data_IF_791339546536
#
_entry.id   IF_791339546536
#
_cell.length_a   1.000
_cell.length_b   1.000
_cell.length_c   1.000
_cell.angle_alpha   90.00
_cell.angle_beta   90.00
_cell.angle_gamma   90.00
#
_symmetry.space_group_name_H-M   'P 1'
#
loop_
_entity.id
_entity.type
_entity.pdbx_description
1 polymer ?
#
# COMPACT_ATOMS: atom_id res chain seq x y z
N UNK A 1 5.64 -14.37 -19.04
CA UNK A 1 6.06 -13.06 -18.78
C UNK A 1 6.38 -11.92 -19.87
N UNK A 2 5.83 -10.62 -19.95
CA UNK A 2 6.25 -9.72 -20.76
C UNK A 2 6.96 -9.33 -21.10
N UNK A 3 7.48 -8.57 -22.37
CA UNK A 3 8.99 -8.47 -23.09
C UNK A 3 9.53 -7.39 -22.49
N UNK A 4 11.07 -6.82 -22.43
CA UNK A 4 11.41 -5.36 -21.47
C UNK A 4 10.70 -4.73 -22.44
N UNK A 5 10.55 -4.32 -23.36
CA UNK A 5 10.18 -3.29 -24.53
C UNK A 5 8.35 -2.80 -24.23
N UNK A 6 7.58 -3.75 -23.27
CA UNK A 6 6.41 -3.40 -22.69
C UNK A 6 6.73 -2.75 -21.34
N UNK A 7 7.66 -2.92 -20.89
CA UNK A 7 7.93 -2.27 -19.30
C UNK A 7 8.57 -0.52 -20.12
N UNK A 8 9.35 -1.03 -21.10
CA UNK A 8 10.42 0.36 -21.30
C UNK A 8 8.74 1.53 -21.72
N UNK A 9 7.88 1.00 -23.04
CA UNK A 9 7.01 1.74 -22.77
C UNK A 9 6.40 2.14 -22.22
N UNK A 10 5.83 1.53 -20.91
CA UNK A 10 5.14 2.13 -19.91
C UNK A 10 5.48 2.75 -18.89
N UNK A 11 7.25 2.49 -19.15
CA UNK A 11 7.99 3.32 -17.85
C UNK A 11 7.76 4.98 -18.94
N UNK A 12 8.09 4.91 -20.31
CA UNK A 12 8.64 6.37 -21.19
C UNK A 12 7.07 7.22 -20.91
N UNK A 13 5.83 6.63 -21.12
CA UNK A 13 4.34 7.17 -20.65
C UNK A 13 4.09 7.87 -20.00
N UNK A 14 4.67 6.84 -18.39
CA UNK A 14 4.52 7.50 -17.22
C UNK A 14 5.72 8.07 -16.74
N UNK A 15 6.59 8.37 -17.53
CA UNK A 15 7.44 9.43 -17.11
C UNK A 15 8.08 8.59 -15.72
N UNK A 16 8.42 7.30 -15.32
CA UNK A 16 9.52 6.88 -14.32
C UNK A 16 10.26 6.09 -14.53
N UNK A 17 11.12 5.31 -14.16
CA UNK A 17 11.96 4.10 -14.40
C UNK A 17 11.85 3.13 -14.60
N UNK A 18 12.57 2.28 -15.82
CA UNK A 18 11.64 0.90 -15.69
C UNK A 18 12.08 0.16 -15.03
N UNK A 19 12.59 0.55 -13.79
CA UNK A 19 12.52 -0.61 -12.81
C UNK A 19 11.80 -0.77 -11.69
N UNK A 20 10.89 0.70 -11.76
CA UNK A 20 9.60 0.72 -11.04
C UNK A 20 8.51 0.26 -11.40
N UNK A 21 7.97 0.23 -12.94
CA UNK A 21 7.62 -0.27 -14.10
C UNK A 21 7.31 -2.35 -13.56
N UNK A 22 9.17 -2.59 -13.64
CA UNK A 22 9.13 -4.40 -13.10
C UNK A 22 8.52 -4.63 -11.72
N UNK A 23 8.61 -3.92 -10.95
CA UNK A 23 8.66 -3.72 -9.52
C UNK A 23 6.73 -4.08 -9.54
N UNK A 24 6.82 -2.76 -10.37
CA UNK A 24 4.68 -3.27 -10.06
C UNK A 24 4.63 -3.64 -11.42
N UNK A 25 4.71 -4.64 -11.70
CA UNK A 25 4.46 -5.70 -12.77
C UNK A 25 4.63 -6.80 -11.75
N UNK A 26 5.81 -7.37 -11.29
CA UNK A 26 5.94 -8.34 -10.36
C UNK A 26 4.95 -8.50 -9.21
N UNK A 27 4.96 -7.45 -8.55
CA UNK A 27 3.79 -7.45 -7.32
C UNK A 27 2.05 -7.35 -7.87
N UNK A 28 2.08 -7.54 -9.43
CA UNK A 28 0.72 -7.92 -9.99
C UNK A 28 0.62 -9.03 -9.72
N UNK A 29 1.25 -9.67 -10.02
CA UNK A 29 1.81 -11.34 -10.07
C UNK A 29 1.81 -12.10 -9.01
N UNK A 30 2.29 -11.48 -7.96
CA UNK A 30 2.50 -11.63 -6.61
C UNK A 30 0.80 -11.24 -6.37
N UNK A 31 0.27 -10.96 -6.33
CA UNK A 31 -1.38 -10.16 -6.27
C UNK A 31 -2.39 -11.42 -6.61
N UNK A 32 -1.64 -11.91 -7.61
CA UNK A 32 -3.11 -12.83 -8.60
C UNK A 32 -2.24 -13.80 -7.69
N UNK A 33 -1.15 -14.43 -7.38
CA UNK A 33 -1.12 -15.84 -6.69
C UNK A 33 -1.84 -15.48 -5.82
N UNK A 34 -1.97 -14.20 -4.71
CA UNK A 34 -2.53 -14.53 -3.31
C UNK A 34 -3.96 -14.73 -4.04
N UNK A 35 -4.84 -14.23 -4.59
CA UNK A 35 -5.79 -14.40 -5.07
C UNK A 35 -6.55 -15.70 -5.73
N UNK A 36 -5.07 -16.47 -6.14
CA UNK A 36 -5.49 -17.52 -6.48
C UNK A 36 -5.02 -18.70 -5.02
N UNK A 37 -4.83 -18.35 -4.17
CA UNK A 37 -4.31 -19.02 -3.31
C UNK A 37 -5.49 -19.28 -2.43
N UNK A 38 -5.84 -19.84 -1.75
CA UNK A 38 -7.41 -20.05 -1.23
C UNK A 38 -6.99 -19.83 -0.09
N UNK A 39 -5.78 -20.31 1.03
CA UNK A 39 -5.60 -19.72 2.22
C UNK A 39 -5.47 -18.10 2.21
N UNK A 40 -4.29 -17.52 1.32
CA UNK A 40 -3.98 -16.20 1.64
C UNK A 40 -5.36 -15.57 1.12
N UNK A 41 -5.77 -15.71 0.26
CA UNK A 41 -7.25 -15.27 0.00
C UNK A 41 -8.37 -14.65 1.21
N UNK A 42 -8.39 -15.84 1.83
CA UNK A 42 -9.18 -16.06 2.49
C UNK A 42 -9.04 -15.16 4.09
N UNK A 43 -7.62 -15.23 4.18
CA UNK A 43 -7.06 -14.30 6.16
C UNK A 43 -6.19 -13.66 5.55
N UNK A 44 -5.79 -13.05 4.23
CA UNK A 44 -5.16 -11.77 3.76
C UNK A 44 -6.58 -10.55 3.54
N UNK A 45 -6.33 -9.42 4.37
CA UNK A 45 -6.78 -8.18 3.90
C UNK A 45 -5.60 -7.13 3.30
N UNK A 46 -6.05 -6.93 2.06
CA UNK A 46 -4.42 -5.87 1.58
C UNK A 46 -5.03 -4.54 1.62
N UNK A 47 -4.00 -4.15 2.47
CA UNK A 47 -3.77 -2.25 3.25
C UNK A 47 -2.92 -1.91 2.45
N UNK A 48 -2.42 -0.53 2.64
CA UNK A 48 -1.71 0.56 2.85
C UNK A 48 -1.83 1.44 1.35
N UNK A 49 -0.59 2.27 0.82
CA UNK A 49 -0.54 2.67 -0.18
C UNK A 49 -0.99 1.86 -1.66
N UNK A 50 -0.34 0.48 -1.98
CA UNK A 50 -0.12 0.11 -3.07
C UNK A 50 -1.77 -0.08 -3.12
N UNK A 51 -2.41 -0.26 -2.31
CA UNK A 51 -4.06 -0.87 -2.41
C UNK A 51 -4.93 0.51 -3.39
N UNK A 52 -4.25 1.24 -3.28
CA UNK A 52 -5.02 3.10 -3.81
C UNK A 52 -4.74 2.52 -5.26
N UNK A 53 -3.23 1.97 -6.06
CA UNK A 53 -2.83 1.98 -7.11
C UNK A 53 -3.43 0.70 -7.74
N UNK A 54 -3.44 -0.59 -7.27
CA UNK A 54 -3.74 -2.01 -7.75
C UNK A 54 -5.53 -2.43 -7.50
N UNK A 55 -6.16 -1.45 -6.78
CA UNK A 55 -7.24 -1.88 -6.81
C UNK A 55 -8.54 -0.68 -6.85
N UNK A 56 -7.93 0.60 -6.49
CA UNK A 56 -8.89 1.71 -6.83
C UNK A 56 -8.64 2.74 -7.88
N UNK A 57 -7.13 2.98 -8.33
CA UNK A 57 -7.01 4.14 -8.90
C UNK A 57 -5.62 3.64 -10.08
N UNK A 58 -6.32 3.34 -11.44
CA UNK A 58 -5.49 2.90 -12.31
C UNK A 58 -3.85 4.21 -12.42
N UNK A 59 -4.64 5.25 -12.88
CA UNK A 59 -3.17 6.51 -12.74
C UNK A 59 -2.44 7.00 -11.28
N UNK A 60 -3.35 6.10 -10.15
CA UNK A 60 -2.23 7.08 -9.17
C UNK A 60 -0.70 6.66 -9.12
N UNK A 61 0.18 6.77 -7.89
CA UNK A 61 1.10 6.39 -7.87
C UNK A 61 1.80 5.35 -7.74
N UNK A 62 2.81 4.95 -7.89
CA UNK A 62 3.27 3.54 -7.56
C UNK A 62 3.76 3.66 -6.25
N UNK A 63 3.54 2.18 -5.67
CA UNK A 63 3.89 1.86 -4.26
C UNK A 63 4.76 0.54 -4.47
N UNK A 64 5.16 0.43 -3.51
CA UNK A 64 6.30 -0.66 -3.69
C UNK A 64 6.26 -2.14 -2.66
N UNK A 65 5.72 -1.70 -1.09
CA UNK A 65 4.83 -2.24 -0.42
C UNK A 65 4.14 -3.16 -0.96
N UNK A 66 3.70 -4.36 -0.19
CA UNK A 66 2.44 -5.24 -0.07
C UNK A 66 2.27 -5.73 1.43
N UNK A 67 1.24 -4.54 1.94
CA UNK A 67 0.87 -4.43 3.31
C UNK A 67 -0.64 -5.23 3.44
N UNK A 68 -0.75 -6.40 4.40
CA UNK A 68 -2.05 -6.76 4.74
C UNK A 68 -2.31 -7.04 5.90
N UNK A 69 -3.36 -7.05 6.86
CA UNK A 69 -3.90 -7.69 7.78
C UNK A 69 -3.91 -8.67 8.10
N UNK A 70 -3.81 -9.83 8.95
CA UNK A 70 -4.45 -11.06 8.60
C UNK A 70 -5.61 -11.11 9.68
N UNK A 71 -6.63 -11.91 8.83
CA UNK A 71 -7.98 -11.92 9.75
C UNK A 71 -8.46 -13.07 9.69
N UNK A 72 -7.68 -14.20 9.86
CA UNK A 72 -7.75 -15.06 9.95
C UNK A 72 -8.03 -16.02 11.76
N UNK A 73 -8.49 -17.06 12.33
CA UNK A 73 -8.06 -17.33 13.64
C UNK A 73 -7.48 -17.17 14.46
N UNK A 74 -6.57 -18.25 13.67
CA UNK A 74 -5.16 -19.06 14.50
C UNK A 74 -3.59 -17.97 13.18
N UNK A 75 -3.12 -17.30 13.96
CA UNK A 75 -1.49 -16.53 13.08
C UNK A 75 -0.63 -17.38 13.23
N UNK A 76 -0.40 -18.52 12.25
CA UNK A 76 0.26 -19.31 12.27
C UNK A 76 1.11 -18.85 11.19
N UNK A 77 2.61 -18.52 11.20
CA UNK A 77 3.90 -18.52 10.42
C UNK A 77 3.97 -19.70 9.39
N UNK A 78 3.73 -20.83 10.09
CA UNK A 78 4.37 -21.98 9.43
C UNK A 78 3.51 -22.01 8.54
N UNK A 79 1.85 -22.03 8.46
CA UNK A 79 0.76 -21.98 7.53
C UNK A 79 1.13 -21.01 6.62
N UNK A 80 1.31 -19.60 6.73
CA UNK A 80 1.68 -18.45 6.19
C UNK A 80 2.72 -18.64 5.30
N UNK A 81 4.43 -19.14 5.49
CA UNK A 81 5.28 -19.37 4.78
C UNK A 81 4.84 -21.08 3.86
N UNK A 82 4.14 -21.63 4.14
CA UNK A 82 4.01 -22.89 3.41
C UNK A 82 2.52 -22.19 2.19
N UNK A 83 1.86 -21.15 2.20
CA UNK A 83 0.85 -20.94 1.59
C UNK A 83 1.70 -19.61 0.60
N UNK A 84 2.81 -19.45 1.17
CA UNK A 84 3.58 -18.37 0.24
C UNK A 84 4.33 -19.04 -0.84
N UNK A 85 4.64 -20.37 -0.13
CA UNK A 85 5.94 -20.78 -0.90
C UNK A 85 5.13 -21.62 -2.07
N UNK A 86 4.22 -21.85 -2.24
CA UNK A 86 3.07 -22.44 -2.89
C UNK A 86 2.98 -21.16 -4.07
N UNK A 87 2.43 -19.98 -3.51
CA UNK A 87 2.59 -19.01 -4.49
C UNK A 87 3.53 -18.33 -5.33
N UNK A 88 4.38 -18.59 -4.75
CA UNK A 88 6.13 -18.43 -5.46
C UNK A 88 6.42 -19.06 -6.88
N UNK A 89 6.06 -21.22 -6.39
CA UNK A 89 5.79 -21.84 -7.31
C UNK A 89 4.84 -21.87 -8.63
N UNK A 90 3.72 -21.21 -7.87
CA UNK A 90 2.79 -20.99 -8.88
C UNK A 90 2.92 -19.98 -9.76
N UNK A 91 3.75 -18.40 -9.53
CA UNK A 91 4.05 -17.49 -10.26
C UNK A 91 4.96 -17.62 -11.03
N UNK A 92 6.12 -18.93 -10.81
CA UNK A 92 6.94 -19.32 -11.73
C UNK A 92 6.52 -19.78 -12.77
N UNK A 93 5.42 -20.68 -12.49
CA UNK A 93 4.79 -21.69 -13.59
C UNK A 93 4.31 -20.60 -14.75
N UNK A 94 3.50 -19.49 -14.13
CA UNK A 94 2.54 -18.60 -14.77
C UNK A 94 3.34 -17.66 -16.10
N UNK A 95 3.88 -17.07 -14.98
CA UNK A 95 4.80 -16.15 -15.29
C UNK A 95 6.69 -16.02 -15.61
N UNK A 96 6.97 -17.07 -15.13
CA UNK A 96 8.75 -17.51 -15.31
C UNK A 96 8.67 -16.22 -14.37
N UNK A 97 8.62 -15.56 -13.77
CA UNK A 97 9.21 -15.05 -12.97
C UNK A 97 9.80 -15.65 -11.71
N UNK A 98 10.71 -15.64 -11.35
CA UNK A 98 11.75 -16.42 -10.40
C UNK A 98 11.38 -15.00 -8.86
N UNK A 99 10.42 -15.93 -8.32
CA UNK A 99 10.66 -15.36 -6.97
C UNK A 99 11.77 -15.62 -5.45
N UNK A 100 11.82 -15.41 -4.24
CA UNK A 100 12.66 -16.19 -3.29
C UNK A 100 12.61 -15.14 -1.87
N UNK A 101 11.98 -16.17 -1.22
CA UNK A 101 11.69 -15.20 -0.31
C UNK A 101 12.99 -15.10 0.77
N UNK A 102 13.38 -13.75 1.42
CA UNK A 102 14.66 -13.29 1.54
C UNK A 102 14.61 -12.49 3.43
N UNK A 103 15.14 -12.12 4.63
CA UNK A 103 15.01 -10.94 5.51
C UNK A 103 13.83 -11.34 6.34
N UNK A 104 13.11 -12.61 6.82
CA UNK A 104 12.45 -12.94 7.47
C UNK A 104 12.40 -12.25 8.85
N UNK A 105 11.27 -11.43 9.37
CA UNK A 105 11.44 -11.01 11.08
C UNK A 105 9.75 -11.41 11.44
N UNK A 106 10.26 -12.18 13.04
CA UNK A 106 8.73 -12.29 13.42
C UNK A 106 9.12 -10.86 14.70
N UNK A 107 8.03 -9.94 14.62
CA UNK A 107 8.44 -9.19 15.97
C UNK A 107 7.40 -9.73 17.07
N UNK A 108 7.65 -8.77 18.28
CA UNK A 108 6.69 -9.93 19.69
C UNK A 108 5.44 -9.39 19.47
N UNK A 109 5.21 -7.90 18.65
CA UNK A 109 3.93 -7.70 18.42
C UNK A 109 3.07 -8.87 17.65
N UNK A 110 3.36 -9.42 16.90
CA UNK A 110 2.62 -10.52 16.55
C UNK A 110 2.83 -10.32 14.65
N UNK A 111 3.50 -9.11 14.19
CA UNK A 111 3.86 -8.77 12.78
C UNK A 111 4.59 -9.81 12.47
N UNK A 112 4.77 -10.19 11.13
CA UNK A 112 5.67 -10.87 10.52
C UNK A 112 5.61 -10.57 9.26
N UNK A 113 7.54 -10.05 8.77
CA UNK A 113 7.68 -9.34 7.52
C UNK A 113 8.43 -10.18 6.92
N UNK A 114 8.85 -9.86 5.52
CA UNK A 114 9.65 -10.56 4.58
C UNK A 114 10.02 -10.08 3.24
N UNK A 115 11.11 -9.90 2.44
CA UNK A 115 11.22 -9.98 1.15
C UNK A 115 10.95 -10.81 0.50
N UNK A 116 10.45 -10.65 -1.02
CA UNK A 116 10.70 -11.41 -1.99
C UNK A 116 11.42 -10.54 -2.57
N UNK A 117 12.07 -11.34 -2.79
CA UNK A 117 13.76 -11.16 -3.88
C UNK A 117 13.09 -11.78 -5.13
N UNK A 118 13.59 -10.93 -6.54
CA UNK A 118 13.10 -11.48 -7.80
C UNK A 118 13.88 -11.05 -8.79
N UNK A 119 13.88 -12.42 -9.89
CA UNK A 119 14.02 -11.49 -11.10
C UNK A 119 12.92 -11.93 -11.95
N UNK A 120 12.60 -10.35 -12.94
CA UNK A 120 11.53 -10.00 -13.96
C UNK A 120 12.34 -9.88 -15.29
N UNK A 121 11.13 -9.35 -16.08
CA UNK A 121 11.83 -8.91 -17.67
C UNK A 121 12.92 -8.61 -18.02
N UNK A 122 13.09 -7.37 -16.85
CA UNK A 122 14.48 -6.72 -17.36
C UNK A 122 15.69 -7.21 -16.98
N UNK A 123 15.76 -9.08 -15.91
CA UNK A 123 16.84 -9.60 -16.29
C UNK A 123 17.58 -9.30 -14.87
N UNK A 124 18.74 -9.91 -14.41
CA UNK A 124 19.36 -9.55 -13.30
C UNK A 124 19.11 -9.73 -12.12
N UNK A 125 19.72 -10.19 -11.06
CA UNK A 125 20.04 -10.09 -9.64
C UNK A 125 20.49 -8.61 -9.39
N UNK A 126 19.87 -7.71 -8.60
CA UNK A 126 20.94 -6.27 -8.65
C UNK A 126 19.88 -5.94 -7.12
N UNK A 127 20.32 -4.88 -5.97
CA UNK A 127 20.05 -4.02 -5.50
C UNK A 127 18.82 -3.47 -5.77
N UNK A 128 17.58 -3.37 -5.39
CA UNK A 128 16.24 -2.75 -5.41
C UNK A 128 15.32 -3.88 -5.50
N UNK A 129 15.85 -5.29 -6.45
CA UNK A 129 14.63 -6.35 -6.22
C UNK A 129 14.22 -6.76 -5.59
N UNK A 130 13.63 -6.47 -4.29
CA UNK A 130 12.79 -6.95 -3.51
C UNK A 130 11.48 -6.09 -3.44
N UNK A 131 10.43 -6.92 -3.08
CA UNK A 131 9.21 -6.03 -2.46
C UNK A 131 9.33 -7.00 -1.35
N UNK A 132 8.93 -5.78 -0.41
CA UNK A 132 8.56 -5.95 0.90
C UNK A 132 7.11 -6.35 1.29
N UNK A 133 6.92 -7.35 2.49
CA UNK A 133 5.46 -7.82 2.23
C UNK A 133 5.26 -7.61 3.97
N UNK A 134 4.51 -6.80 4.48
CA UNK A 134 4.39 -6.73 5.88
C UNK A 134 2.36 -7.09 6.03
N UNK A 135 2.48 -8.19 6.87
CA UNK A 135 1.44 -8.83 7.92
C UNK A 135 1.11 -8.79 9.17
N UNK A 136 0.57 -7.84 9.48
CA UNK A 136 -0.32 -7.03 10.35
C UNK A 136 -1.42 -8.22 11.46
N UNK A 137 -1.08 -8.55 12.35
CA UNK A 137 -1.98 -9.19 13.03
C UNK A 137 -3.04 -8.26 14.22
N UNK A 138 -2.25 -7.60 14.76
CA UNK A 138 -3.06 -7.01 15.73
C UNK A 138 -3.56 -5.32 14.97
N UNK A 139 -4.67 -5.17 13.94
CA UNK A 139 -5.12 -4.42 13.45
C UNK A 139 -6.56 -4.48 13.74
N UNK A 140 -7.36 -2.90 13.96
CA UNK A 140 -8.38 -2.72 14.23
C UNK A 140 -9.23 -2.47 12.58
N UNK A 141 -9.70 -3.27 12.03
CA UNK A 141 -10.44 -2.91 11.35
C UNK A 141 -12.02 -2.59 11.32
N UNK A 142 -12.34 -1.34 10.94
CA UNK A 142 -13.77 -0.44 11.91
C UNK A 142 -14.55 -0.72 10.16
N UNK A 143 -14.17 -0.69 9.19
CA UNK A 143 -14.98 -0.74 7.98
C UNK A 143 -15.06 -2.21 7.68
N UNK A 144 -15.82 -3.28 7.25
CA UNK A 144 -15.78 -4.24 6.28
C UNK A 144 -14.97 -4.38 5.26
N UNK A 145 -14.07 -5.24 5.53
CA UNK A 145 -13.06 -5.51 3.83
C UNK A 145 -13.89 -5.87 2.72
N UNK A 146 -13.76 -5.19 1.76
CA UNK A 146 -14.44 -5.15 0.45
C UNK A 146 -13.99 -5.84 -0.21
N UNK A 147 -14.28 -7.09 -1.09
CA UNK A 147 -13.87 -8.17 -2.58
C UNK A 147 -13.95 -7.46 -3.63
N UNK A 148 -12.84 -6.84 -4.00
CA UNK A 148 -11.89 -5.91 -5.04
C UNK A 148 -11.98 -6.78 -6.30
N UNK A 149 -11.67 -6.26 -7.68
CA UNK A 149 -10.82 -6.72 -8.58
C UNK A 149 -9.89 -5.87 -8.69
N UNK A 150 -8.39 -7.01 -9.11
CA UNK A 150 -7.01 -6.53 -8.96
C UNK A 150 -7.05 -5.20 -10.47
N UNK A 151 -6.39 -4.05 -10.52
CA UNK A 151 -6.82 -3.67 -11.92
C UNK A 151 -4.96 -4.18 -12.47
N UNK A 152 -5.15 -4.65 -14.01
CA UNK A 152 -4.28 -5.02 -14.88
C UNK A 152 -3.82 -3.59 -15.67
N UNK A 153 -2.76 -3.81 -15.89
CA UNK A 153 -2.20 -2.59 -16.71
C UNK A 153 -1.51 -3.94 -17.89
N UNK A 154 -1.03 -4.96 -17.28
CA UNK A 154 0.07 -5.35 -17.79
C UNK A 154 -0.31 -6.41 -19.46
N UNK A 155 -0.25 -6.40 -20.55
CA UNK A 155 -0.54 -7.22 -21.60
C UNK A 155 -0.92 -9.14 -21.91
N UNK A 156 -0.22 -9.51 -20.49
CA UNK A 156 -0.32 -11.20 -19.95
C UNK A 156 -0.86 -11.16 -18.55
N UNK A 157 -1.62 -10.55 -17.93
CA UNK A 157 -2.19 -10.39 -17.36
C UNK A 157 -4.18 -10.88 -17.38
N UNK A 158 -4.46 -11.22 -16.90
CA UNK A 158 -6.21 -11.16 -17.29
C UNK A 158 -7.11 -10.59 -15.83
N UNK A 159 -7.84 -9.63 -16.12
CA UNK A 159 -9.15 -9.07 -14.86
C UNK A 159 -9.73 -10.27 -14.16
N UNK A 160 -8.75 -11.24 -14.09
CA UNK A 160 -9.86 -12.26 -13.39
C UNK A 160 -9.86 -12.47 -12.19
N UNK A 161 -8.96 -11.96 -11.17
CA UNK A 161 -9.10 -12.27 -9.99
C UNK A 161 -9.50 -10.94 -8.83
N UNK A 162 -9.97 -11.58 -8.29
CA UNK A 162 -10.26 -9.91 -7.12
C UNK A 162 -9.33 -10.52 -5.79
N UNK A 163 -9.77 -9.47 -4.74
CA UNK A 163 -8.47 -9.39 -3.56
C UNK A 163 -9.50 -8.93 -2.34
N UNK A 164 -9.58 -9.34 -1.30
CA UNK A 164 -10.09 -8.70 -0.03
C UNK A 164 -9.00 -7.65 0.12
N UNK A 165 -9.80 -6.66 0.46
CA UNK A 165 -8.80 -4.89 0.81
C UNK A 165 -9.83 -4.34 1.94
N UNK A 166 -9.03 -3.50 2.07
CA UNK A 166 -9.43 -2.35 2.80
C UNK A 166 -10.40 -1.41 2.06
N UNK A 167 -11.69 -0.62 2.66
CA UNK A 167 -12.39 -0.02 1.83
C UNK A 167 -11.56 1.39 1.77
N UNK A 168 -12.01 2.12 1.27
CA UNK A 168 -11.28 3.73 0.50
C UNK A 168 -11.56 4.44 2.19
N UNK A 169 -12.50 4.22 2.64
CA UNK A 169 -13.15 5.08 4.16
C UNK A 169 -11.71 4.12 5.53
N UNK A 170 -11.52 3.01 5.39
CA UNK A 170 -10.69 2.21 5.85
C UNK A 170 -9.01 3.01 5.97
N UNK A 171 -8.78 3.04 4.37
CA UNK A 171 -7.57 3.27 4.15
C UNK A 171 -7.79 4.86 5.11
N UNK A 172 -8.15 5.64 4.58
CA UNK A 172 -8.34 6.92 4.86
C UNK A 172 -7.77 7.28 6.50
N UNK A 173 -8.79 6.35 7.31
CA UNK A 173 -8.74 6.25 8.91
C UNK A 173 -7.55 5.71 9.09
N UNK A 174 -7.21 4.91 8.68
CA UNK A 174 -5.32 4.25 8.63
C UNK A 174 -4.71 5.26 8.13
N UNK A 175 -4.67 6.12 7.32
CA UNK A 175 -3.34 6.95 7.29
C UNK A 175 -3.39 8.02 8.01
N UNK A 176 -4.91 8.44 8.40
CA UNK A 176 -4.67 9.34 9.80
C UNK A 176 -3.76 8.95 10.73
N UNK A 177 -4.10 7.99 11.07
CA UNK A 177 -3.69 7.17 12.10
C UNK A 177 -2.34 7.21 11.95
N UNK A 178 -1.68 6.80 10.95
CA UNK A 178 -0.16 6.63 10.88
C UNK A 178 0.40 7.65 10.67
N UNK A 179 -0.04 9.14 10.61
CA UNK A 179 0.59 10.06 10.43
C UNK A 179 1.29 10.45 12.03
N UNK A 180 0.19 9.97 13.04
CA UNK A 180 0.50 10.03 14.42
C UNK A 180 1.80 9.30 15.04
N UNK A 181 2.10 8.24 14.24
CA UNK A 181 3.09 7.14 14.55
C UNK A 181 4.43 7.78 13.69
N UNK A 182 4.31 8.16 12.31
CA UNK A 182 5.13 7.89 11.44
C UNK A 182 5.28 9.52 11.00
N UNK A 183 6.34 10.01 10.36
CA UNK A 183 6.68 10.79 9.54
C UNK A 183 6.70 10.48 7.94
N UNK A 184 5.79 10.43 7.01
CA UNK A 184 6.03 9.57 5.91
C UNK A 184 5.22 10.18 4.97
N UNK A 185 5.90 11.27 4.03
CA UNK A 185 5.07 12.67 2.87
C UNK A 185 4.43 11.98 2.43
N UNK A 186 4.51 10.08 1.94
CA UNK A 186 3.04 9.63 1.11
C UNK A 186 2.10 9.51 1.90
N UNK A 187 1.63 9.50 3.38
CA UNK A 187 0.57 9.99 3.86
C UNK A 187 -0.10 10.96 3.75
N UNK A 188 0.68 12.18 3.71
CA UNK A 188 0.35 13.71 3.19
C UNK A 188 -0.66 13.51 1.96
N UNK A 189 0.24 13.08 1.02
CA UNK A 189 0.29 13.14 -0.47
C UNK A 189 -1.14 12.26 -1.08
N UNK A 190 -1.29 11.05 -0.28
CA UNK A 190 -2.42 10.19 -0.34
C UNK A 190 -4.06 10.93 0.42
N UNK A 191 -3.74 11.23 1.44
CA UNK A 191 -4.80 11.83 1.94
C UNK A 191 -4.72 13.20 1.36
N UNK A 192 -4.51 13.84 1.12
CA UNK A 192 -4.60 15.22 -0.24
C UNK A 192 -5.45 14.63 -1.71
N UNK A 193 -5.26 13.11 -1.96
CA UNK A 193 -5.35 13.31 -3.23
C UNK A 193 -6.88 12.75 -2.91
N UNK A 194 -7.23 11.72 -1.84
CA UNK A 194 -8.42 11.22 -1.50
C UNK A 194 -8.93 12.12 -1.07
N UNK A 195 -8.55 13.34 -0.39
CA UNK A 195 -10.08 14.47 -0.24
C UNK A 195 -10.31 15.52 -1.34
N UNK A 196 -9.04 15.85 -1.70
CA UNK A 196 -9.43 16.94 -2.93
C UNK A 196 -9.71 16.33 -4.25
N UNK A 197 -8.87 15.18 -4.67
CA UNK A 197 -8.88 14.69 -6.13
C UNK A 197 -10.20 13.44 -5.93
N UNK A 198 -10.71 13.15 -5.21
CA UNK A 198 -11.70 11.81 -5.22
C UNK A 198 -12.59 12.52 -4.90
N UNK A 199 -12.34 13.63 -3.74
CA UNK A 199 -13.40 13.85 -3.06
C UNK A 199 -14.40 13.32 -2.28
N UNK A 200 -13.77 12.77 -0.98
CA UNK A 200 -13.89 12.26 -0.24
C UNK A 200 -13.94 13.45 0.87
N UNK A 201 -14.83 12.89 1.88
CA UNK A 201 -14.85 13.59 2.97
C UNK A 201 -14.29 13.10 4.61
N UNK A 202 -13.66 13.90 5.04
CA UNK A 202 -12.74 14.32 6.40
C UNK A 202 -14.25 13.36 7.26
N UNK A 203 -15.02 13.72 7.43
CA UNK A 203 -16.16 13.75 8.83
C UNK A 203 -16.85 12.36 8.91
N UNK A 204 -16.58 11.95 7.32
CA UNK A 204 -17.18 10.58 7.17
C UNK A 204 -16.12 9.34 7.74
N UNK A 205 -15.03 9.95 8.31
CA UNK A 205 -14.01 8.50 8.49
C UNK A 205 -13.44 9.20 9.80
N UNK A 206 -13.99 10.02 10.69
CA UNK A 206 -13.17 10.91 11.80
C UNK A 206 -13.65 9.84 12.72
N UNK A 207 -14.63 8.78 12.78
CA UNK A 207 -14.79 7.89 14.15
C UNK A 207 -14.20 7.13 13.91
N UNK A 208 -13.61 6.05 12.43
CA UNK A 208 -13.03 5.26 12.29
C UNK A 208 -11.44 5.22 12.80
N UNK A 209 -11.11 6.68 12.20
CA UNK A 209 -9.93 7.06 13.15
C UNK A 209 -9.58 7.40 14.17
N UNK A 210 -10.70 7.68 14.83
CA UNK A 210 -10.49 7.77 16.51
C UNK A 210 -10.35 6.58 17.21
N UNK A 211 -11.11 5.13 16.72
CA UNK A 211 -11.16 4.20 16.83
C UNK A 211 -9.90 2.89 17.10
N UNK A 212 -9.33 3.64 15.48
CA UNK A 212 -7.84 3.14 14.91
C UNK A 212 -6.79 3.76 15.99
N UNK A 213 -6.90 5.00 15.99
CA UNK A 213 -6.15 5.96 16.69
C UNK A 213 -5.91 4.76 18.73
N UNK A 214 -7.06 4.95 19.12
CA UNK A 214 -7.58 4.36 20.24
C UNK A 214 -6.55 3.20 20.72
N UNK A 215 -6.60 2.05 19.80
CA UNK A 215 -6.71 0.96 19.48
C UNK A 215 -4.77 0.97 19.85
N UNK A 216 -4.34 1.73 18.76
CA UNK A 216 -2.86 1.87 19.15
C UNK A 216 -2.18 2.98 19.94
N UNK A 217 -3.04 3.07 21.01
CA UNK A 217 -2.83 4.22 21.77
C UNK A 217 -2.45 5.50 21.53
N UNK A 218 -3.21 6.08 20.85
CA UNK A 218 -2.60 7.76 20.43
C UNK A 218 -4.21 8.05 20.56
N UNK A 219 -3.56 9.28 21.50
CA UNK A 219 -4.76 10.36 21.64
C UNK A 219 -5.47 11.11 20.38
N UNK A 220 -6.56 10.44 19.96
CA UNK A 220 -6.81 11.46 18.34
C UNK A 220 -6.71 12.26 18.58
N UNK A 221 -7.34 12.83 19.68
CA UNK A 221 -7.17 14.60 19.95
C UNK A 221 -6.24 15.44 19.51
N UNK A 222 -5.05 14.92 19.43
CA UNK A 222 -3.55 15.56 19.26
C UNK A 222 -3.38 15.38 17.66
N UNK A 223 -4.30 14.63 16.54
CA UNK A 223 -4.20 14.51 15.36
C UNK A 223 -3.00 15.93 14.83
N UNK A 224 -4.40 16.90 14.77
CA UNK A 224 -4.09 18.20 14.35
C UNK A 224 -2.71 18.77 14.76
N UNK A 225 -2.20 19.06 16.10
CA UNK A 225 -0.93 19.06 17.10
C UNK A 225 -0.07 18.45 16.22
N UNK A 226 -0.09 17.41 15.94
CA UNK A 226 0.74 16.75 15.33
C UNK A 226 1.76 16.82 14.12
N UNK A 227 0.32 17.21 13.76
CA UNK A 227 0.47 17.52 12.04
C UNK A 227 1.52 18.34 12.07
N UNK A 228 0.71 19.71 12.30
CA UNK A 228 1.70 20.79 12.54
C UNK A 228 3.13 20.79 12.70
N UNK A 229 3.19 20.07 14.05
CA UNK A 229 4.92 19.70 14.54
C UNK A 229 5.69 19.24 13.45
N UNK A 230 5.10 18.33 12.50
CA UNK A 230 5.47 17.26 11.46
C UNK A 230 5.67 18.41 9.94
N UNK A 231 5.04 19.56 10.29
CA UNK A 231 5.08 20.01 8.37
C UNK A 231 6.64 20.41 7.73
N UNK A 232 7.52 20.84 9.09
CA UNK A 232 8.96 21.26 8.37
C UNK A 232 9.48 20.13 7.88
N UNK A 233 9.10 18.84 8.25
CA UNK A 233 10.02 17.56 7.86
C UNK A 233 9.27 16.94 6.72
N UNK A 234 7.73 17.38 6.80
CA UNK A 234 7.21 16.53 5.40
C UNK A 234 7.59 17.41 4.12
N UNK A 235 7.67 19.02 4.29
CA UNK A 235 8.21 19.41 3.54
C UNK A 235 9.76 19.21 3.14
N UNK A 236 10.62 19.05 3.88
CA UNK A 236 12.32 18.65 3.81
C UNK A 236 12.06 17.49 2.52
N UNK A 237 10.87 16.78 2.92
CA UNK A 237 11.19 14.94 2.46
C UNK A 237 10.23 14.95 1.36
N UNK A 238 9.51 15.92 0.98
CA UNK A 238 8.10 16.10 0.07
C UNK A 238 8.88 15.40 -1.25
N UNK A 239 9.87 15.89 -1.99
CA UNK A 239 10.29 15.55 -3.37
C UNK A 239 11.15 14.22 -3.06
N UNK A 240 11.51 13.87 -2.22
CA UNK A 240 12.57 12.51 -2.44
C UNK A 240 11.66 11.38 -2.11
N UNK A 241 10.56 11.32 -1.75
CA UNK A 241 9.80 10.62 -1.13
C UNK A 241 9.01 10.24 -2.09
N UNK A 242 8.81 10.87 -3.33
CA UNK A 242 7.87 10.96 -4.46
C UNK A 242 8.56 11.00 -5.61
N UNK A 243 9.42 11.48 -5.65
CA UNK A 243 10.21 11.75 -7.15
C UNK A 243 10.02 10.08 -7.76
N UNK A 244 10.32 8.77 -7.30
CA UNK A 244 10.80 7.48 -7.68
C UNK A 244 9.09 7.09 -8.11
N UNK A 245 8.09 7.64 -7.84
CA UNK A 245 6.48 7.63 -7.62
C UNK A 245 5.21 7.80 -8.62
N UNK A 246 6.33 8.85 -8.73
CA UNK A 246 5.18 9.88 -10.00
C UNK A 246 6.09 10.84 -10.48
N UNK A 247 5.74 11.19 -11.78
CA UNK A 247 6.65 12.47 -12.17
C UNK A 247 6.02 13.60 -12.05
N UNK A 248 4.54 13.93 -11.89
CA UNK A 248 4.37 15.32 -11.45
C UNK A 248 3.88 15.28 -10.20
N UNK A 249 5.09 15.77 -9.25
CA UNK A 249 4.87 15.83 -7.67
C UNK A 249 4.21 17.03 -7.39
N UNK A 250 2.99 17.27 -6.86
CA UNK A 250 2.82 18.74 -6.66
C UNK A 250 3.03 19.35 -5.13
N UNK A 251 3.09 21.07 -5.58
CA UNK A 251 3.74 21.64 -4.56
C UNK A 251 3.60 21.57 -3.07
N UNK A 252 4.14 21.37 -2.10
CA UNK A 252 3.81 21.14 -0.85
C UNK A 252 3.08 21.86 -0.27
N UNK A 253 3.27 23.57 -0.46
CA UNK A 253 2.57 23.95 0.36
C UNK A 253 1.21 24.40 -0.65
N UNK A 254 0.71 24.34 -1.73
CA UNK A 254 -0.31 24.17 -1.96
C UNK A 254 -1.05 22.85 -1.25
N UNK A 255 -0.67 21.87 -1.30
CA UNK A 255 -1.25 20.37 -0.73
C UNK A 255 -1.50 20.72 0.73
N UNK A 256 -0.67 21.63 1.75
CA UNK A 256 -0.53 21.89 2.70
C UNK A 256 -1.63 22.51 2.92
N UNK A 257 -2.09 23.80 1.98
CA UNK A 257 -3.08 24.85 2.00
C UNK A 257 -4.27 24.35 2.29
N UNK A 258 -4.13 22.65 1.16
CA UNK A 258 -5.53 22.38 0.60
C UNK A 258 -6.11 21.44 1.64
N UNK A 259 -5.07 20.38 2.54
CA UNK A 259 -5.70 19.81 3.66
C UNK A 259 -5.75 20.87 4.61
N UNK A 260 -5.09 21.92 5.02
CA UNK A 260 -5.88 23.09 6.08
C UNK A 260 -7.14 22.95 5.93
N UNK A 261 -8.06 22.94 5.38
CA UNK A 261 -9.31 22.98 4.89
C UNK A 261 -10.21 21.39 5.89
N UNK A 262 -9.57 20.74 5.28
CA UNK A 262 -10.28 20.01 5.58
C UNK A 262 -9.73 19.49 7.22
N UNK A 263 -8.93 19.99 7.92
CA UNK A 263 -8.33 19.51 9.25
C UNK A 263 -9.19 20.67 9.99
N UNK A 264 -9.54 21.53 9.42
CA UNK A 264 -10.54 22.25 9.96
C UNK A 264 -11.91 22.09 10.59
N UNK A 265 -12.38 21.21 9.25
CA UNK A 265 -13.33 20.45 9.64
C UNK A 265 -13.29 19.67 10.83
N UNK A 266 -12.08 18.55 10.98
CA UNK A 266 -11.96 17.61 11.76
C UNK A 266 -11.83 18.63 13.42
N UNK A 267 -12.04 19.61 13.39
CA UNK A 267 -11.69 20.18 14.84
C UNK A 267 -13.21 20.56 15.25
N UNK A 268 -13.90 19.93 14.63
CA UNK A 268 -15.55 19.90 15.25
C UNK A 268 -15.93 19.21 15.65
N UNK A 269 -14.91 17.62 15.46
CA UNK A 269 -15.34 16.05 16.43
C UNK A 269 -13.75 16.21 17.54
N UNK A 270 -13.62 17.35 18.00
CA UNK A 270 -12.43 17.16 19.13
C UNK A 270 -12.24 18.10 20.34
N UNK A 271 -12.97 17.62 20.89
CA UNK A 271 -13.56 18.28 22.34
C UNK A 271 -12.49 17.91 23.17
#
# INVERSE_FOLDING_TARGET
MIQPGEIQSIAGKGGVRDTQIEKDYVISWVMYGIANNLFLKENLVFKGGTVLKKVYFPDYRFSEDLDFTFTGKDFDIEAIKAAFNKLIEWVYEESRISLSVQNETQHDTGNYNFYLSYTGPLGGAGANKDIKVDISQDELIYNAPEEKKIINTYSDLEEKYSIFCYSLGEVIAEKMRSIMQRTAPRDIYDLWYLFEVEGQDIEDHVFAFQDKAKHKGYDPNKLIKVIEQKEKTFAKHWKDHLANQMTEIPDFNDVWRELGKHWRKFHKFIE
#
